data_IF_303300597975
#
_entry.id   IF_303300597975
#
_cell.length_a   1.000
_cell.length_b   1.000
_cell.length_c   1.000
_cell.angle_alpha   90.00
_cell.angle_beta   90.00
_cell.angle_gamma   90.00
#
_symmetry.space_group_name_H-M   'P 1'
#
loop_
_entity.id
_entity.type
_entity.pdbx_description
1 polymer ?
#
# COMPACT_ATOMS: atom_id res chain seq x y z
N UNK A 1 -48.31 -19.84 -24.90
CA UNK A 1 -47.60 -20.68 -24.38
C UNK A 1 -46.05 -20.52 -24.41
N UNK A 2 -45.44 -19.85 -26.08
CA UNK A 2 -44.22 -18.67 -26.36
C UNK A 2 -43.94 -18.05 -25.91
N UNK A 3 -44.60 -16.87 -25.76
CA UNK A 3 -44.36 -15.57 -25.36
C UNK A 3 -44.20 -15.35 -23.39
N UNK A 4 -45.01 -16.11 -22.94
CA UNK A 4 -44.55 -16.21 -21.29
C UNK A 4 -42.93 -16.83 -21.18
N UNK A 5 -42.52 -17.60 -21.68
CA UNK A 5 -41.29 -17.87 -22.35
C UNK A 5 -39.77 -17.00 -22.22
N UNK A 6 -40.58 -16.18 -23.02
CA UNK A 6 -39.88 -15.16 -24.04
C UNK A 6 -39.79 -14.23 -22.82
N UNK A 7 -40.66 -13.64 -22.14
CA UNK A 7 -41.02 -12.86 -21.29
C UNK A 7 -40.24 -12.84 -19.99
N UNK A 8 -39.78 -14.38 -19.95
CA UNK A 8 -39.01 -14.47 -18.43
C UNK A 8 -37.23 -14.38 -19.01
N UNK A 9 -37.14 -15.00 -20.05
CA UNK A 9 -35.84 -14.75 -21.18
C UNK A 9 -35.07 -13.26 -20.68
N UNK A 10 -36.00 -12.47 -21.39
CA UNK A 10 -35.94 -10.97 -21.14
C UNK A 10 -35.78 -10.45 -19.43
N UNK A 11 -36.92 -10.72 -18.28
CA UNK A 11 -36.60 -10.62 -17.51
C UNK A 11 -34.90 -11.06 -16.70
N UNK A 12 -34.53 -12.18 -17.16
CA UNK A 12 -33.30 -12.82 -16.65
C UNK A 12 -32.30 -12.35 -17.53
N UNK A 13 -32.33 -11.79 -18.40
CA UNK A 13 -31.31 -11.22 -19.72
C UNK A 13 -31.00 -9.93 -18.79
N UNK A 14 -31.62 -9.03 -18.80
CA UNK A 14 -31.79 -7.58 -17.64
C UNK A 14 -31.49 -7.91 -16.42
N UNK A 15 -31.55 -8.55 -15.44
CA UNK A 15 -31.43 -9.52 -14.44
C UNK A 15 -29.88 -9.27 -14.55
N UNK A 16 -29.21 -10.29 -15.52
CA UNK A 16 -27.93 -10.48 -15.67
C UNK A 16 -27.13 -9.38 -16.22
N UNK A 17 -28.07 -8.57 -16.50
CA UNK A 17 -27.14 -7.07 -17.42
C UNK A 17 -26.93 -5.60 -15.74
N UNK A 18 -27.96 -5.96 -15.46
CA UNK A 18 -27.90 -5.11 -14.23
C UNK A 18 -26.97 -5.77 -13.27
N UNK A 19 -26.64 -7.34 -12.64
CA UNK A 19 -25.51 -7.63 -11.85
C UNK A 19 -24.08 -7.70 -12.53
N UNK A 20 -24.14 -7.72 -13.82
CA UNK A 20 -23.04 -7.15 -14.62
C UNK A 20 -22.41 -5.86 -14.52
N UNK A 21 -23.14 -5.10 -15.33
CA UNK A 21 -23.01 -3.72 -14.46
C UNK A 21 -22.63 -3.00 -13.29
N UNK A 22 -23.67 -3.83 -12.62
CA UNK A 22 -22.92 -3.41 -10.91
C UNK A 22 -21.95 -3.75 -10.60
N UNK A 23 -21.46 -5.07 -10.91
CA UNK A 23 -20.08 -5.90 -10.66
C UNK A 23 -19.11 -5.10 -11.21
N UNK A 24 -19.30 -4.84 -12.17
CA UNK A 24 -17.71 -3.99 -13.06
C UNK A 24 -17.68 -2.54 -12.94
N UNK A 25 -18.91 -1.51 -11.98
CA UNK A 25 -18.95 -0.07 -11.79
C UNK A 25 -17.87 -0.33 -10.25
N UNK A 26 -18.39 -1.44 -9.21
CA UNK A 26 -17.70 -1.63 -7.69
C UNK A 26 -16.58 -2.29 -8.25
N UNK A 27 -15.96 -3.18 -9.36
CA UNK A 27 -14.55 -3.59 -9.66
C UNK A 27 -13.64 -1.95 -10.38
N UNK A 28 -14.29 -1.11 -10.84
CA UNK A 28 -13.81 -0.17 -11.55
C UNK A 28 -13.73 0.80 -10.12
N UNK A 29 -14.75 1.11 -9.82
CA UNK A 29 -14.45 2.44 -8.26
C UNK A 29 -13.49 1.39 -7.47
N UNK A 30 -13.66 0.51 -6.96
CA UNK A 30 -12.42 0.08 -6.23
C UNK A 30 -11.45 0.00 -6.38
N UNK A 31 -11.22 -0.21 -7.81
CA UNK A 31 -9.50 -0.16 -8.77
C UNK A 31 -9.03 1.12 -8.50
N UNK A 32 -10.25 2.03 -9.02
CA UNK A 32 -9.65 3.75 -9.42
C UNK A 32 -9.99 4.19 -7.78
N UNK A 33 -10.55 3.74 -6.30
CA UNK A 33 -10.34 4.10 -5.27
C UNK A 33 -9.04 4.11 -4.99
N UNK A 34 -8.91 2.65 -4.99
CA UNK A 34 -7.05 2.18 -4.98
C UNK A 34 -6.13 2.90 -5.18
N UNK A 35 -6.26 2.97 -6.62
CA UNK A 35 -5.53 3.77 -7.66
C UNK A 35 -5.49 5.04 -6.81
N UNK A 36 -6.49 6.14 -6.70
CA UNK A 36 -6.28 6.98 -6.18
C UNK A 36 -5.69 7.60 -4.89
N UNK A 37 -6.27 6.26 -3.98
CA UNK A 37 -5.01 6.41 -2.80
C UNK A 37 -3.74 5.85 -3.12
N UNK A 38 -3.30 5.55 -4.04
CA UNK A 38 -2.19 5.04 -4.42
C UNK A 38 -1.39 6.32 -4.88
N UNK A 39 -2.56 7.18 -5.42
CA UNK A 39 -1.74 8.49 -5.94
C UNK A 39 -1.64 9.73 -5.28
N UNK A 40 -2.31 9.91 -4.15
CA UNK A 40 -2.04 10.79 -3.18
C UNK A 40 -1.18 10.63 -2.36
N UNK A 41 -0.33 9.43 -2.18
CA UNK A 41 0.90 9.70 -1.80
C UNK A 41 2.09 9.64 -2.55
N UNK A 42 3.11 9.88 -2.60
CA UNK A 42 4.05 10.33 -3.53
C UNK A 42 4.71 9.18 -4.33
N UNK A 43 4.98 9.09 -5.34
CA UNK A 43 5.77 7.75 -5.82
C UNK A 43 6.68 7.11 -5.26
N UNK A 44 6.78 6.04 -4.77
CA UNK A 44 7.72 5.31 -4.41
C UNK A 44 9.08 5.56 -5.56
N UNK A 45 10.18 6.14 -5.18
CA UNK A 45 11.36 6.39 -5.57
C UNK A 45 12.20 5.59 -5.95
N UNK A 46 13.57 5.36 -6.97
CA UNK A 46 14.77 4.80 -6.54
C UNK A 46 15.28 5.25 -5.45
N UNK A 47 15.47 6.71 -5.17
CA UNK A 47 16.47 7.50 -4.65
C UNK A 47 15.76 7.10 -3.13
N UNK A 48 14.87 6.93 -2.91
CA UNK A 48 14.03 6.75 -1.36
C UNK A 48 14.26 5.55 -0.65
N UNK A 49 15.10 5.77 0.89
CA UNK A 49 14.96 4.82 1.54
C UNK A 49 13.60 4.19 2.59
N UNK A 50 14.26 2.94 3.00
CA UNK A 50 12.86 2.56 3.58
C UNK A 50 12.31 3.14 4.73
N UNK A 51 13.27 3.65 5.42
CA UNK A 51 12.76 4.72 6.48
C UNK A 51 12.21 6.55 6.39
N UNK A 52 12.72 6.56 4.76
CA UNK A 52 11.93 7.64 4.09
C UNK A 52 10.14 7.05 4.18
N UNK A 53 10.45 6.11 3.25
CA UNK A 53 8.72 6.01 2.85
C UNK A 53 7.91 5.54 3.89
N UNK A 54 8.31 5.13 5.02
CA UNK A 54 7.74 4.51 6.28
C UNK A 54 7.45 6.18 7.12
N UNK A 55 8.50 7.19 7.04
CA UNK A 55 7.60 8.36 7.35
C UNK A 55 6.36 9.06 6.33
N UNK A 56 7.02 9.41 5.13
CA UNK A 56 5.69 9.80 4.25
C UNK A 56 4.46 8.84 4.39
N UNK A 57 4.47 8.15 4.58
CA UNK A 57 3.24 6.73 4.45
C UNK A 57 2.86 6.64 5.64
N UNK A 58 3.41 7.10 6.81
CA UNK A 58 2.96 6.84 8.48
C UNK A 58 3.05 5.44 8.89
N UNK A 59 3.77 5.16 8.16
CA UNK A 59 3.97 3.54 8.43
C UNK A 59 4.86 2.78 9.28
N UNK A 60 5.04 1.98 10.46
CA UNK A 60 6.27 1.90 10.82
C UNK A 60 6.98 0.83 10.30
N UNK A 61 8.55 0.87 10.22
CA UNK A 61 9.46 0.38 8.96
C UNK A 61 9.26 -0.59 9.34
N UNK A 62 9.30 -1.63 10.33
CA UNK A 62 8.88 -2.78 10.25
C UNK A 62 8.09 -3.88 9.51
N UNK A 63 6.99 -3.37 9.12
CA UNK A 63 5.92 -3.55 8.16
C UNK A 63 6.79 -3.43 7.16
N UNK A 64 7.35 -2.29 6.73
CA UNK A 64 7.66 -2.66 5.14
C UNK A 64 9.26 -3.16 4.91
N UNK A 65 10.11 -3.46 6.17
CA UNK A 65 10.85 -4.86 6.22
C UNK A 65 10.50 -6.02 6.13
N UNK A 66 9.59 -6.38 6.56
CA UNK A 66 8.94 -7.73 6.50
C UNK A 66 8.31 -7.93 5.13
N UNK A 67 7.42 -6.48 4.64
CA UNK A 67 7.51 -6.53 3.12
C UNK A 67 7.92 -6.87 2.01
N UNK A 68 9.80 -7.07 1.98
CA UNK A 68 10.19 -6.89 1.57
C UNK A 68 11.69 -7.92 2.02
N UNK A 69 10.48 -9.02 3.14
CA UNK A 69 12.29 -10.15 3.70
C UNK A 69 13.12 -9.52 3.96
N UNK A 70 13.32 -8.40 4.34
CA UNK A 70 14.35 -7.83 4.77
C UNK A 70 14.64 -7.99 5.99
N UNK A 71 15.65 -8.30 6.96
CA UNK A 71 16.60 -8.14 8.54
C UNK A 71 15.71 -6.48 9.40
N UNK A 72 14.56 -6.93 10.52
CA UNK A 72 14.29 -5.88 11.04
C UNK A 72 14.95 -4.79 11.72
N UNK A 73 16.07 -4.27 11.03
CA UNK A 73 17.58 -3.65 10.98
C UNK A 73 17.36 -2.16 10.27
N UNK A 74 17.68 -1.11 11.26
CA UNK A 74 17.73 0.05 10.22
C UNK A 74 18.51 0.34 8.40
N UNK A 75 17.74 0.51 7.64
CA UNK A 75 18.73 -0.04 6.40
C UNK A 75 18.03 1.28 5.59
N UNK A 76 20.11 2.21 5.79
CA UNK A 76 19.63 3.41 4.82
C UNK A 76 19.64 3.06 3.60
N UNK A 77 19.84 2.27 2.72
CA UNK A 77 20.02 2.08 1.64
C UNK A 77 18.93 2.58 0.77
N UNK A 78 19.35 3.50 -0.35
CA UNK A 78 17.83 3.74 -1.28
C UNK A 78 17.34 2.42 -2.12
N UNK A 79 15.72 2.68 -2.13
CA UNK A 79 15.27 1.05 -2.69
C UNK A 79 15.82 0.72 -4.08
N UNK A 80 16.38 1.41 -5.03
CA UNK A 80 17.27 0.97 -5.89
C UNK A 80 18.49 -0.31 -5.71
N UNK A 81 18.90 0.49 -4.93
CA UNK A 81 20.09 -0.83 -4.26
C UNK A 81 19.72 -1.79 -3.70
N UNK A 82 18.58 -1.87 -2.81
CA UNK A 82 17.68 -2.74 -2.27
C UNK A 82 17.00 -3.77 -3.30
N UNK A 83 16.76 -3.29 -4.40
CA UNK A 83 16.16 -3.90 -5.60
C UNK A 83 17.17 -4.63 -6.05
N UNK A 84 18.14 -4.31 -6.20
CA UNK A 84 19.25 -5.10 -6.86
C UNK A 84 19.68 -5.85 -6.46
N UNK A 85 20.27 -5.46 -5.36
CA UNK A 85 21.00 -6.82 -4.30
C UNK A 85 19.47 -7.66 -3.70
N UNK A 86 18.23 -7.42 -3.89
CA UNK A 86 17.25 -8.73 -3.89
C UNK A 86 17.00 -9.11 -5.22
N UNK A 87 17.77 -8.78 -6.35
CA UNK A 87 17.28 -9.63 -7.28
C UNK A 87 15.73 -9.24 -7.94
N UNK A 88 15.40 -8.16 -7.28
CA UNK A 88 14.00 -7.43 -7.51
C UNK A 88 13.42 -6.03 -8.44
N UNK A 89 12.55 -5.72 -9.24
CA UNK A 89 12.84 -4.81 -10.02
C UNK A 89 11.75 -3.50 -9.28
N UNK A 90 11.97 -2.65 -9.51
CA UNK A 90 11.32 -1.70 -9.04
C UNK A 90 9.93 -1.74 -9.09
N UNK A 91 9.63 -2.37 -9.80
CA UNK A 91 7.79 -2.44 -10.02
C UNK A 91 7.06 -3.35 -8.79
N UNK A 92 7.97 -4.47 -8.63
CA UNK A 92 7.87 -5.49 -8.07
C UNK A 92 7.95 -5.08 -6.08
N UNK A 93 8.96 -3.92 -5.88
CA UNK A 93 9.47 -3.60 -4.94
C UNK A 93 8.18 -2.31 -4.44
N UNK A 94 7.87 -1.62 -5.37
CA UNK A 94 6.65 -0.60 -5.33
C UNK A 94 5.03 -1.62 -5.02
N UNK A 95 5.28 -2.74 -5.80
CA UNK A 95 4.08 -3.37 -5.32
C UNK A 95 4.14 -3.50 -3.79
N UNK A 96 4.90 -4.78 -3.79
CA UNK A 96 5.22 -4.85 -2.03
C UNK A 96 4.69 -4.04 -1.13
N UNK A 97 5.58 -3.00 -1.10
CA UNK A 97 5.23 -1.33 -0.55
C UNK A 97 4.35 -1.03 -0.28
N UNK A 98 3.88 -0.82 -1.36
CA UNK A 98 2.13 -0.10 -1.74
C UNK A 98 0.82 -1.15 -1.03
N UNK A 99 1.39 -2.88 -1.04
CA UNK A 99 0.60 -3.62 -0.74
C UNK A 99 0.11 -3.67 1.01
N UNK A 100 1.45 -3.42 1.65
CA UNK A 100 1.97 -3.54 2.84
C UNK A 100 1.49 -2.46 3.55
N UNK A 101 1.61 -1.18 2.78
CA UNK A 101 0.83 0.62 3.13
C UNK A 101 -0.72 0.14 3.52
N UNK A 102 -1.22 -0.43 2.12
CA UNK A 102 -2.94 -0.17 2.11
C UNK A 102 -3.08 -1.32 3.72
N UNK A 103 -2.09 -2.48 3.52
CA UNK A 103 -2.93 -3.44 4.56
C UNK A 103 -2.59 -2.91 5.95
N UNK A 104 -1.73 -2.04 6.38
CA UNK A 104 -1.38 -2.06 7.42
C UNK A 104 -1.64 -0.43 8.00
N UNK A 105 -2.55 0.41 7.69
CA UNK A 105 -3.46 1.59 7.72
C UNK A 105 -4.58 0.93 8.61
N UNK A 106 -4.56 0.75 9.45
CA UNK A 106 -5.67 1.44 10.68
C UNK A 106 -4.92 2.55 11.41
N UNK A 107 -6.05 3.44 12.56
CA UNK A 107 -5.24 4.61 12.50
C UNK A 107 -4.03 4.37 13.89
N UNK A 108 -3.05 4.39 13.31
CA UNK A 108 -1.57 4.17 14.24
C UNK A 108 -1.31 5.36 14.81
N UNK A 109 -1.57 6.16 15.81
CA UNK A 109 -0.97 6.88 16.40
C UNK A 109 0.64 7.16 16.37
N UNK A 110 1.14 8.30 16.17
CA UNK A 110 2.82 8.15 15.98
C UNK A 110 4.03 7.43 17.04
N UNK A 111 4.73 7.01 16.60
CA UNK A 111 5.17 6.27 17.85
C UNK A 111 5.61 7.28 18.50
N UNK A 112 5.80 7.03 19.83
CA UNK A 112 6.11 7.84 21.16
C UNK A 112 7.75 8.77 20.98
N UNK A 113 8.11 9.61 20.36
CA UNK A 113 9.68 9.86 20.16
C UNK A 113 10.35 9.61 21.03
N UNK A 114 11.30 9.16 20.43
CA UNK A 114 12.44 8.32 20.72
C UNK A 114 13.14 9.01 22.16
N UNK A 115 13.19 8.29 23.55
CA UNK A 115 13.47 9.20 24.75
C UNK A 115 14.82 9.54 24.37
N UNK A 116 14.68 11.26 24.61
CA UNK A 116 15.92 12.10 24.06
C UNK A 116 17.22 11.55 25.31
N UNK A 117 18.06 10.83 24.13
CA UNK A 117 19.09 10.93 25.74
C UNK A 117 19.40 12.06 26.35
N UNK A 118 19.53 12.16 27.38
CA UNK A 118 19.64 13.69 28.51
C UNK A 118 21.20 13.95 27.71
N UNK A 119 21.56 15.34 27.67
CA UNK A 119 22.72 15.69 27.26
C UNK A 119 23.53 15.52 28.29
N UNK A 120 24.69 15.16 28.05
CA UNK A 120 26.04 14.42 29.02
C UNK A 120 26.12 16.02 29.87
N UNK A 121 25.55 15.98 30.80
CA UNK A 121 26.65 16.65 32.50
C UNK A 121 27.47 17.12 32.12
N UNK A 122 27.82 18.65 31.16
CA UNK A 122 29.03 18.96 31.35
C UNK A 122 29.47 19.31 32.81
N UNK A 123 29.76 18.62 33.88
CA UNK A 123 30.71 19.12 35.05
C UNK A 123 32.59 19.70 34.50
N UNK A 124 32.16 20.92 34.32
CA UNK A 124 33.40 21.61 34.32
C UNK A 124 33.95 21.98 35.82
N UNK A 125 35.28 21.95 35.80
CA UNK A 125 35.90 21.88 37.15
C UNK A 125 35.82 23.02 38.42
#
# INVERSE_FOLDING_TARGET
MTRDRMWRRLLIAMFVAVVAFTGYHAARTVSDAIYWNAHRDEPIERWMTIGYVAHSYHVPPHVLHRALNLPPAPDRRPLGRIAQDTGQTMTQIDGKLTYAIVHARPPYPPPAPPPRSSPPTSSKP
#
